data_IF_787103888165
#
_entry.id   IF_787103888165
#
_cell.length_a   1.000
_cell.length_b   1.000
_cell.length_c   1.000
_cell.angle_alpha   90.00
_cell.angle_beta   90.00
_cell.angle_gamma   90.00
#
_symmetry.space_group_name_H-M   'P 1'
#
loop_
_entity.id
_entity.type
_entity.pdbx_description
1 polymer ?
#
# COMPACT_ATOMS: atom_id res chain seq x y z
N UNK A 1 -13.90 9.93 6.04
CA UNK A 1 -13.81 9.59 5.14
C UNK A 1 -13.25 7.97 5.06
N UNK A 2 -11.69 8.39 5.66
CA UNK A 2 -10.98 6.86 6.03
C UNK A 2 -11.94 5.87 6.50
N UNK A 3 -12.42 5.61 7.57
CA UNK A 3 -13.01 4.56 8.50
C UNK A 3 -14.09 4.57 7.56
N UNK A 4 -14.83 4.87 6.96
CA UNK A 4 -16.16 4.76 6.40
C UNK A 4 -16.76 4.92 4.77
N UNK A 5 -15.56 4.92 4.00
CA UNK A 5 -15.89 5.23 2.42
C UNK A 5 -15.33 4.78 1.86
N UNK A 6 -13.49 4.98 2.20
CA UNK A 6 -13.04 4.82 1.34
C UNK A 6 -11.49 3.23 1.28
N UNK A 7 -11.49 2.74 0.40
CA UNK A 7 -10.88 1.35 0.58
C UNK A 7 -10.97 0.67 1.72
N UNK A 8 -12.40 0.39 1.99
CA UNK A 8 -13.12 -0.63 3.15
C UNK A 8 -12.74 -1.56 3.54
N UNK A 9 -12.18 -2.08 1.88
CA UNK A 9 -11.66 -3.71 2.06
C UNK A 9 -10.61 -4.56 2.44
N UNK A 10 -9.91 -2.92 2.39
CA UNK A 10 -8.29 -3.10 3.35
C UNK A 10 -8.19 -2.61 4.42
N UNK A 11 -8.93 -1.95 5.07
CA UNK A 11 -9.21 -1.32 6.78
C UNK A 11 -8.90 -2.24 7.87
N UNK A 12 -9.65 -3.69 7.35
CA UNK A 12 -9.55 -4.64 8.32
C UNK A 12 -8.14 -5.30 8.30
N UNK A 13 -7.12 -5.14 7.16
CA UNK A 13 -5.47 -5.63 7.17
C UNK A 13 -4.88 -4.26 7.63
N UNK A 14 -5.42 -3.12 7.38
CA UNK A 14 -5.02 -2.12 7.91
C UNK A 14 -4.72 -2.34 9.91
N UNK A 15 -5.95 -2.52 10.13
CA UNK A 15 -6.32 -2.73 11.66
C UNK A 15 -5.28 -3.63 12.06
N UNK A 16 -5.57 -4.99 11.47
CA UNK A 16 -4.56 -6.38 11.73
C UNK A 16 -3.01 -5.90 11.84
N UNK A 17 -2.44 -5.47 10.67
CA UNK A 17 -1.37 -5.19 10.35
C UNK A 17 -0.29 -3.72 10.85
N UNK A 18 -1.21 -3.11 11.30
CA UNK A 18 -0.91 -2.22 11.64
C UNK A 18 -1.10 -1.34 13.11
N UNK A 19 -2.27 -0.75 13.55
CA UNK A 19 -2.96 -0.82 14.42
C UNK A 19 -2.64 -1.87 15.92
N UNK A 20 -2.70 -2.80 15.50
CA UNK A 20 -2.83 -4.11 16.16
C UNK A 20 -1.53 -4.04 17.11
N UNK A 21 -0.67 -4.22 16.21
CA UNK A 21 0.78 -4.49 16.50
C UNK A 21 1.51 -3.48 16.97
N UNK A 22 1.11 -1.95 17.00
CA UNK A 22 1.72 -1.07 17.68
C UNK A 22 0.74 -0.56 19.05
N UNK A 23 -0.07 -0.43 18.99
CA UNK A 23 -1.34 -0.31 19.67
C UNK A 23 -0.60 -1.46 21.20
N UNK A 24 -0.24 -3.10 20.91
CA UNK A 24 0.41 -3.96 21.87
C UNK A 24 1.53 -3.26 22.28
N UNK A 25 2.27 -2.99 21.13
CA UNK A 25 3.71 -2.64 21.29
C UNK A 25 3.84 -1.48 22.76
N UNK A 26 2.95 -0.59 22.12
CA UNK A 26 2.59 0.98 23.50
C UNK A 26 1.95 0.18 24.75
N UNK A 27 1.04 -0.76 24.52
CA UNK A 27 0.80 -1.66 26.12
C UNK A 27 1.97 -2.16 26.70
N UNK A 28 2.74 -2.57 25.99
CA UNK A 28 3.68 -3.55 26.89
C UNK A 28 4.65 -2.35 27.27
N UNK A 29 4.63 -1.13 26.87
CA UNK A 29 5.79 -0.30 27.16
C UNK A 29 5.00 0.54 28.31
N UNK A 30 4.00 -0.07 29.08
CA UNK A 30 3.03 0.77 30.15
C UNK A 30 2.49 1.79 29.68
N UNK A 31 2.56 2.31 28.17
CA UNK A 31 1.50 3.94 27.73
C UNK A 31 -0.07 3.29 28.25
N UNK A 32 -0.20 4.71 28.38
CA UNK A 32 -1.79 5.11 28.90
C UNK A 32 -3.05 4.48 27.56
N UNK A 33 -3.89 4.27 27.92
CA UNK A 33 -4.89 3.80 27.24
C UNK A 33 -4.99 4.69 25.72
N UNK A 34 -5.03 5.94 26.19
CA UNK A 34 -5.08 6.92 25.12
C UNK A 34 -4.08 7.16 23.86
N UNK A 35 -2.94 6.90 24.67
CA UNK A 35 -1.64 6.74 23.99
C UNK A 35 -1.40 5.33 23.08
N UNK A 36 -2.44 4.19 23.89
CA UNK A 36 -2.00 3.10 22.79
C UNK A 36 -3.17 3.29 21.97
N UNK A 37 -3.85 3.60 21.77
CA UNK A 37 -5.30 3.96 20.74
C UNK A 37 -4.67 5.05 19.91
N UNK A 38 -3.95 6.35 20.03
CA UNK A 38 -3.93 7.00 19.00
C UNK A 38 -2.18 6.71 18.49
N UNK A 39 -1.28 5.80 19.19
CA UNK A 39 -0.19 4.53 18.45
C UNK A 39 -0.48 3.87 17.82
N UNK A 40 -1.68 2.66 17.96
CA UNK A 40 -2.43 2.10 17.30
C UNK A 40 -3.21 2.96 15.94
N UNK A 41 -3.77 4.06 15.47
CA UNK A 41 -4.34 4.45 15.14
C UNK A 41 -3.44 5.15 13.60
N UNK A 42 -1.82 5.36 14.28
CA UNK A 42 -0.73 5.96 13.43
C UNK A 42 -0.42 4.51 12.89
N UNK A 43 -0.78 3.15 13.40
CA UNK A 43 -0.45 2.17 12.72
C UNK A 43 -0.97 1.85 11.55
N UNK A 44 -2.42 1.59 11.61
CA UNK A 44 -3.15 1.94 10.29
C UNK A 44 -2.57 2.73 9.21
N UNK A 45 -2.52 3.61 9.36
CA UNK A 45 -1.55 4.91 8.46
C UNK A 45 -0.21 4.83 7.95
N UNK A 46 0.53 3.80 9.29
CA UNK A 46 1.87 3.05 8.36
C UNK A 46 1.81 2.24 7.54
N UNK A 47 0.78 1.00 8.00
CA UNK A 47 0.61 0.05 7.23
C UNK A 47 0.32 0.00 6.07
N UNK A 48 -0.73 1.44 5.71
CA UNK A 48 -1.33 2.06 4.31
C UNK A 48 -0.03 2.90 3.54
N UNK A 49 0.51 3.75 4.50
CA UNK A 49 1.82 3.90 3.87
C UNK A 49 2.53 2.93 3.20
N UNK A 50 3.00 2.23 3.97
CA UNK A 50 4.21 0.67 3.50
C UNK A 50 3.14 0.29 2.40
N UNK A 51 2.50 0.05 2.14
CA UNK A 51 1.40 -0.76 1.16
C UNK A 51 1.15 0.08 -0.06
N UNK A 52 1.03 1.55 0.15
CA UNK A 52 1.40 2.63 -1.56
C UNK A 52 2.70 2.47 -1.67
N UNK A 53 3.58 3.11 -1.21
CA UNK A 53 4.69 3.27 -1.49
C UNK A 53 5.45 2.01 -1.81
N UNK A 54 5.22 0.65 -1.30
CA UNK A 54 5.92 -0.34 -1.66
C UNK A 54 6.06 -0.71 -3.33
N UNK A 55 4.64 -0.47 -3.71
CA UNK A 55 4.88 -0.83 -5.07
C UNK A 55 5.77 0.14 -6.13
N UNK A 56 5.99 1.65 -5.68
CA UNK A 56 7.10 2.25 -6.47
C UNK A 56 8.29 2.34 -6.01
N UNK A 57 8.41 1.66 -4.77
CA UNK A 57 9.94 0.77 -4.68
C UNK A 57 10.17 -0.51 -5.93
N UNK A 58 8.92 -1.71 -5.89
CA UNK A 58 9.58 -2.32 -6.90
C UNK A 58 9.55 -2.20 -8.16
N UNK A 59 8.83 -0.59 -8.52
CA UNK A 59 9.02 -0.25 -10.02
C UNK A 59 10.38 0.67 -10.37
N UNK A 60 10.68 1.05 -9.16
CA UNK A 60 12.19 1.91 -9.53
C UNK A 60 13.09 0.83 -10.08
N UNK A 61 13.58 1.45 -11.84
CA UNK A 61 14.26 1.20 -12.18
C UNK A 61 15.78 1.88 -12.66
N UNK A 62 16.82 1.34 -11.48
CA UNK A 62 18.19 1.63 -11.82
C UNK A 62 18.76 1.97 -13.25
N UNK A 63 18.21 1.66 -14.28
CA UNK A 63 18.82 1.38 -15.94
C UNK A 63 18.40 2.54 -16.79
N UNK A 64 17.00 2.73 -16.15
CA UNK A 64 16.67 4.17 -17.15
C UNK A 64 16.31 5.31 -16.53
N UNK A 65 17.31 6.45 -16.71
CA UNK A 65 17.03 7.86 -16.55
C UNK A 65 15.37 8.42 -16.07
N UNK A 66 14.70 8.02 -16.72
CA UNK A 66 13.03 8.97 -16.67
C UNK A 66 12.09 8.01 -16.25
N UNK A 67 12.36 6.79 -15.79
CA UNK A 67 11.55 5.92 -14.93
C UNK A 67 12.16 5.35 -13.63
N UNK A 68 13.00 6.22 -13.00
CA UNK A 68 13.32 6.02 -11.99
C UNK A 68 12.87 6.86 -10.96
N UNK A 69 11.50 5.94 -9.85
CA UNK A 69 11.05 6.81 -8.66
C UNK A 69 12.24 6.54 -7.35
N UNK A 70 12.44 7.75 -7.22
CA UNK A 70 13.89 8.20 -6.49
C UNK A 70 13.40 7.53 -5.10
N UNK A 71 14.18 7.48 -4.10
CA UNK A 71 13.85 7.56 -2.51
C UNK A 71 13.16 8.38 -2.03
N UNK A 72 13.48 9.48 -2.19
CA UNK A 72 12.72 10.90 -1.88
C UNK A 72 11.31 10.35 -2.08
N UNK A 73 10.76 10.52 -3.19
CA UNK A 73 9.18 10.13 -3.85
C UNK A 73 8.90 9.21 -3.27
N UNK A 74 9.68 7.80 -2.83
CA UNK A 74 8.87 6.97 -2.10
C UNK A 74 8.73 7.04 -0.74
N UNK A 75 9.66 7.71 -0.34
CA UNK A 75 9.10 8.42 1.10
C UNK A 75 8.20 9.32 1.19
N UNK A 76 7.87 9.98 0.10
CA UNK A 76 6.85 11.15 -0.13
C UNK A 76 6.07 10.71 -0.19
N UNK A 77 5.66 9.37 -0.85
CA UNK A 77 4.19 9.18 -0.97
C UNK A 77 3.66 8.19 0.39
N UNK A 78 4.83 7.65 1.57
CA UNK A 78 4.53 7.31 2.38
C UNK A 78 4.26 8.16 3.38
N UNK A 79 5.50 9.75 3.78
CA UNK A 79 4.93 10.51 4.27
C UNK A 79 3.57 11.06 4.26
N UNK A 80 3.16 11.47 2.94
CA UNK A 80 1.84 11.59 2.25
C UNK A 80 0.19 10.78 3.34
N UNK A 81 0.49 9.81 3.35
CA UNK A 81 -0.23 9.02 4.25
C UNK A 81 -0.34 9.19 5.97
N UNK A 82 1.05 9.33 6.81
CA UNK A 82 1.41 9.98 7.57
C UNK A 82 1.05 10.92 7.89
N UNK A 83 0.89 12.03 7.11
CA UNK A 83 0.54 13.22 7.18
C UNK A 83 -1.04 13.13 7.49
N UNK A 84 -2.21 12.29 6.74
CA UNK A 84 -3.37 11.81 6.84
C UNK A 84 -3.31 11.29 7.97
N UNK A 85 -2.82 10.65 8.40
CA UNK A 85 -3.35 10.32 9.56
C UNK A 85 -3.20 10.86 10.90
N UNK A 86 -2.40 12.49 10.86
CA UNK A 86 -2.33 13.77 11.29
C UNK A 86 -3.84 14.36 11.55
N UNK A 87 -3.60 14.78 10.31
CA UNK A 87 -5.18 15.66 9.65
C UNK A 87 -6.69 14.62 10.16
N UNK A 88 -6.35 13.44 10.46
CA UNK A 88 -7.86 12.90 11.03
C UNK A 88 -7.77 12.78 12.64
N UNK A 89 -6.41 13.12 13.16
CA UNK A 89 -6.09 13.36 14.49
C UNK A 89 -6.66 14.92 15.33
N UNK A 90 -6.59 15.93 14.44
CA UNK A 90 -6.49 17.10 14.62
C UNK A 90 -8.28 17.20 13.78
N UNK A 91 -8.67 16.74 12.82
CA UNK A 91 -10.15 16.80 12.53
C UNK A 91 -10.84 16.88 13.71
N UNK A 92 -10.89 17.17 14.81
CA UNK A 92 -11.95 17.14 15.69
C UNK A 92 -12.17 18.55 16.14
N UNK A 93 -10.87 18.70 16.24
CA UNK A 93 -10.32 20.25 16.79
C UNK A 93 -11.10 21.34 15.97
N UNK A 94 -10.05 21.03 14.11
CA UNK A 94 -10.36 21.79 13.49
C UNK A 94 -12.32 22.25 12.90
N UNK A 95 -13.08 21.02 12.37
CA UNK A 95 -14.20 21.08 12.37
C UNK A 95 -14.75 21.63 13.32
N UNK A 96 -14.88 21.90 14.35
CA UNK A 96 -16.26 22.83 15.28
C UNK A 96 -15.78 24.47 14.83
N UNK A 97 -14.53 24.72 14.46
CA UNK A 97 -13.93 25.81 14.13
C UNK A 97 -14.37 25.95 12.47
N UNK A 98 -14.82 25.29 11.29
CA UNK A 98 -15.40 25.50 10.47
C UNK A 98 -17.05 25.98 10.41
N UNK A 99 -17.14 27.22 9.54
CA UNK A 99 -18.44 27.75 9.49
C UNK A 99 -19.61 26.49 9.59
N UNK A 100 -20.43 26.63 10.04
CA UNK A 100 -21.06 25.00 9.09
C UNK A 100 -22.15 25.10 8.25
N UNK A 101 -22.25 26.57 7.40
CA UNK A 101 -23.29 26.80 6.25
C UNK A 101 -21.84 25.87 4.95
N UNK A 102 -20.61 25.47 5.47
CA UNK A 102 -19.61 25.10 4.55
C UNK A 102 -19.73 23.37 4.69
N UNK A 103 -20.51 22.83 5.78
CA UNK A 103 -19.86 21.57 5.80
C UNK A 103 -18.71 20.94 6.07
N UNK A 104 -18.05 21.03 7.79
CA UNK A 104 -16.73 21.16 7.92
C UNK A 104 -15.96 20.09 7.96
N UNK A 105 -16.79 18.54 7.91
CA UNK A 105 -16.10 17.54 7.81
C UNK A 105 -15.89 17.30 5.70
N UNK A 106 -16.71 17.91 4.93
CA UNK A 106 -16.48 17.61 3.53
C UNK A 106 -15.47 18.58 3.83
N UNK A 107 -15.44 20.32 3.79
CA UNK A 107 -14.48 21.37 3.34
C UNK A 107 -13.36 20.37 4.08
N UNK A 108 -12.79 20.26 5.09
CA UNK A 108 -11.76 19.71 5.45
C UNK A 108 -11.28 18.41 5.17
N UNK A 109 -11.88 17.52 4.81
CA UNK A 109 -11.58 16.18 4.33
C UNK A 109 -11.02 16.91 2.85
N UNK A 110 -11.53 17.52 1.95
CA UNK A 110 -11.32 17.87 0.70
C UNK A 110 -10.17 18.87 0.74
N UNK A 111 -10.59 19.55 1.46
CA UNK A 111 -8.66 20.45 1.80
C UNK A 111 -7.86 20.29 2.10
N UNK A 112 -7.99 18.52 3.01
CA UNK A 112 -6.90 18.21 3.28
C UNK A 112 -5.80 17.27 2.10
N UNK A 113 -6.87 16.82 1.73
CA UNK A 113 -6.50 15.75 0.46
C UNK A 113 -6.26 16.51 -0.54
N UNK A 114 -6.41 17.90 -1.08
CA UNK A 114 -5.59 18.40 -1.97
C UNK A 114 -4.43 18.95 -1.57
N UNK A 115 -4.31 19.28 -0.02
CA UNK A 115 -2.51 19.35 0.26
C UNK A 115 -1.99 18.66 -0.22
N UNK A 116 -2.15 17.53 1.01
CA UNK A 116 -1.43 15.94 0.49
C UNK A 116 -1.41 15.11 -0.98
N UNK A 117 -1.81 15.74 -1.69
CA UNK A 117 -1.95 15.05 -2.75
C UNK A 117 -0.75 15.02 -3.92
N UNK A 118 -0.07 16.37 -3.93
CA UNK A 118 1.37 15.91 -4.66
C UNK A 118 2.14 15.19 -3.82
N UNK A 119 2.44 14.81 -3.03
CA UNK A 119 3.15 13.99 -2.12
C UNK A 119 2.95 13.06 -2.81
N UNK A 120 1.63 12.21 -3.38
CA UNK A 120 1.32 11.11 -4.51
C UNK A 120 1.10 11.27 -5.74
N UNK A 121 1.37 12.30 -6.24
CA UNK A 121 0.61 12.03 -7.94
C UNK A 121 2.06 12.27 -8.89
N UNK A 122 3.27 13.04 -7.62
CA UNK A 122 4.33 13.24 -8.49
C UNK A 122 5.11 11.77 -8.95
N UNK A 123 4.94 10.74 -7.95
CA UNK A 123 5.47 9.31 -8.61
C UNK A 123 4.40 8.77 -9.60
N UNK A 124 3.29 8.67 -9.09
CA UNK A 124 2.23 8.35 -9.78
C UNK A 124 2.13 8.79 -11.65
N UNK A 125 2.26 9.97 -11.37
CA UNK A 125 2.15 10.64 -13.01
C UNK A 125 3.77 10.22 -13.47
N UNK A 126 4.62 9.67 -13.18
CA UNK A 126 5.60 9.02 -13.74
C UNK A 126 4.95 7.49 -14.61
N UNK A 127 5.67 7.51 -15.84
CA UNK A 127 5.42 5.69 -16.68
C UNK A 127 5.40 4.64 -15.81
N UNK A 128 4.51 4.49 -15.36
CA UNK A 128 4.60 3.53 -14.24
C UNK A 128 4.96 2.28 -14.58
N UNK A 129 5.91 1.28 -14.48
CA UNK A 129 6.13 -0.06 -15.41
C UNK A 129 4.66 -1.05 -14.13
N UNK A 130 3.89 -0.79 -13.51
CA UNK A 130 3.25 -1.73 -12.54
C UNK A 130 2.73 -2.93 -13.43
N UNK A 131 2.55 -2.72 -14.91
CA UNK A 131 2.30 -3.77 -15.87
C UNK A 131 3.41 -3.99 -16.51
N UNK A 132 4.46 -3.68 -16.92
CA UNK A 132 5.68 -4.29 -17.35
C UNK A 132 6.31 -4.85 -16.68
N UNK A 133 6.25 -5.04 -15.02
CA UNK A 133 6.69 -5.94 -14.24
C UNK A 133 6.05 -7.44 -14.37
N UNK A 134 4.54 -7.74 -14.54
CA UNK A 134 4.37 -8.40 -15.22
C UNK A 134 4.64 -9.12 -16.15
N UNK A 135 4.78 -10.51 -16.07
CA UNK A 135 5.18 -11.06 -17.72
C UNK A 135 3.36 -11.05 -18.38
N UNK A 136 3.80 -10.34 -19.76
CA UNK A 136 2.19 -10.87 -20.27
C UNK A 136 1.70 -12.05 -20.14
N UNK A 137 0.20 -11.56 -20.36
CA UNK A 137 -0.51 -12.28 -19.64
C UNK A 137 -0.43 -13.86 -20.27
N UNK A 138 -0.21 -14.36 -21.70
CA UNK A 138 -0.28 -15.45 -22.70
C UNK A 138 1.08 -16.13 -22.06
N UNK A 139 1.75 -15.37 -21.24
CA UNK A 139 3.16 -16.23 -20.65
C UNK A 139 2.97 -16.46 -18.99
N UNK A 140 1.17 -16.48 -18.34
CA UNK A 140 0.75 -16.62 -17.00
C UNK A 140 1.13 -18.40 -17.18
N UNK A 141 1.72 -18.68 -15.66
CA UNK A 141 0.91 -20.33 -15.26
C UNK A 141 0.57 -19.89 -14.11
N UNK A 142 -0.18 -21.10 -13.68
CA UNK A 142 -1.09 -21.35 -12.75
C UNK A 142 -0.04 -20.45 -11.08
N UNK A 143 1.35 -20.77 -11.24
CA UNK A 143 1.45 -19.85 -10.04
C UNK A 143 1.88 -18.00 -10.04
N UNK A 144 1.93 -17.85 -11.28
CA UNK A 144 1.29 -15.94 -11.79
C UNK A 144 -0.05 -15.72 -11.35
N UNK A 145 -0.41 -16.62 -11.51
CA UNK A 145 -2.14 -16.07 -10.76
C UNK A 145 -2.37 -16.50 -9.05
N UNK A 146 -1.11 -17.47 -8.66
CA UNK A 146 -1.89 -17.59 -7.04
C UNK A 146 -0.78 -16.98 -5.89
N UNK A 147 0.11 -16.32 -6.76
CA UNK A 147 1.60 -15.77 -5.91
C UNK A 147 1.43 -14.36 -6.37
N UNK A 148 1.78 -13.39 -5.56
CA UNK A 148 2.10 -11.91 -6.09
C UNK A 148 3.31 -12.00 -6.93
N UNK A 149 3.11 -11.08 -8.61
CA UNK A 149 4.08 -11.49 -9.63
C UNK A 149 5.81 -11.13 -8.77
N UNK A 150 5.56 -10.00 -7.87
CA UNK A 150 6.93 -9.73 -7.09
C UNK A 150 7.71 -11.00 -6.86
N UNK A 151 7.30 -12.17 -6.06
CA UNK A 151 7.13 -13.45 -5.10
C UNK A 151 7.37 -14.18 -6.02
N UNK A 152 6.76 -14.43 -7.09
CA UNK A 152 6.97 -15.68 -8.04
C UNK A 152 8.32 -15.84 -8.90
N UNK A 153 9.16 -15.18 -9.13
CA UNK A 153 9.91 -14.95 -9.80
C UNK A 153 11.29 -15.43 -8.44
N UNK A 154 11.22 -15.29 -7.25
CA UNK A 154 11.78 -15.58 -5.83
C UNK A 154 11.47 -17.01 -6.01
N UNK A 155 10.47 -17.15 -5.86
CA UNK A 155 9.94 -19.02 -5.42
C UNK A 155 10.41 -19.40 -6.77
N UNK A 156 10.56 -19.32 -7.99
CA UNK A 156 10.36 -19.88 -9.15
C UNK A 156 11.93 -20.10 -9.26
N UNK A 157 13.16 -19.16 -8.79
CA UNK A 157 14.48 -19.39 -8.48
C UNK A 157 14.84 -20.08 -7.34
N UNK A 158 14.10 -20.07 -6.03
CA UNK A 158 14.26 -21.23 -5.13
C UNK A 158 13.96 -22.48 -5.62
N UNK A 159 12.78 -22.57 -5.99
CA UNK A 159 12.43 -24.15 -6.44
C UNK A 159 13.20 -24.45 -7.46
N UNK A 160 13.75 -23.93 -8.51
CA UNK A 160 14.61 -24.42 -9.50
C UNK A 160 15.46 -24.36 -9.14
N UNK A 161 16.59 -23.79 -7.86
CA UNK A 161 17.99 -24.15 -7.60
C UNK A 161 18.08 -25.22 -6.24
N UNK A 162 16.39 -25.68 -5.77
CA UNK A 162 16.30 -26.74 -5.08
C UNK A 162 16.15 -27.87 -6.30
N UNK A 163 16.73 -28.48 -6.65
CA UNK A 163 17.05 -29.54 -7.21
C UNK A 163 16.44 -31.07 -6.77
N UNK A 164 14.94 -31.21 -6.79
CA UNK A 164 13.79 -32.38 -6.36
C UNK A 164 12.54 -31.94 -6.84
N UNK A 165 12.35 -32.37 -7.81
CA UNK A 165 10.99 -32.83 -8.66
C UNK A 165 9.88 -31.63 -8.79
N UNK A 166 10.28 -31.18 -10.58
CA UNK A 166 9.14 -30.41 -10.64
C UNK A 166 9.40 -30.27 -12.38
N UNK A 167 9.23 -31.83 -13.07
CA UNK A 167 8.84 -31.75 -14.52
C UNK A 167 7.56 -32.27 -14.58
N UNK A 168 6.58 -32.61 -13.69
CA UNK A 168 5.38 -33.07 -14.17
C UNK A 168 4.26 -31.98 -13.74
N UNK A 169 4.62 -30.66 -12.74
CA UNK A 169 4.01 -29.40 -12.52
C UNK A 169 3.42 -28.47 -13.53
N UNK A 170 4.44 -28.34 -14.40
CA UNK A 170 4.86 -26.68 -15.15
C UNK A 170 3.96 -27.04 -16.57
N UNK A 171 2.92 -28.13 -16.52
CA UNK A 171 2.08 -27.98 -18.24
C UNK A 171 0.94 -29.15 -17.94
N UNK A 172 -0.24 -28.67 -17.32
CA UNK A 172 -1.59 -29.21 -18.16
C UNK A 172 -2.71 -28.42 -18.72
N UNK A 173 -2.58 -27.16 -19.02
CA UNK A 173 -3.20 -26.02 -19.57
C UNK A 173 -3.36 -26.01 -21.12
N UNK A 174 -2.10 -26.89 -22.01
CA UNK A 174 -2.20 -26.63 -23.20
C UNK A 174 -3.50 -27.40 -24.20
N UNK A 175 -3.97 -28.69 -23.46
CA UNK A 175 -4.68 -29.73 -24.28
C UNK A 175 -6.88 -29.11 -23.95
N UNK A 176 -7.15 -27.94 -23.42
CA UNK A 176 -8.49 -27.81 -23.67
C UNK A 176 -9.29 -26.79 -23.81
N UNK A 177 -8.75 -26.04 -25.06
CA UNK A 177 -8.65 -24.56 -26.22
C UNK A 177 -8.85 -25.08 -27.51
N UNK A 178 -8.67 -26.27 -27.81
CA UNK A 178 -8.69 -26.44 -29.30
C UNK A 178 -9.12 -28.17 -29.52
N UNK A 179 -10.32 -28.13 -29.47
CA UNK A 179 -11.64 -29.70 -29.27
C UNK A 179 -12.48 -29.20 -29.10
#
# INVERSE_FOLDING_TARGET
>A
FWGKTWHQIFCQSFIALGAFPLGGLARALGSSLRSQNIVGFFGAFLASGFMHAYPFFLMADPTTATSNVGLLEILGVFSCFMVQGLGCLIEPILIPLVPKRLGGGNLWTISFLLITLPLFTIPVGKPARVFSIFKPLDQWNILNLLLPAVITPIIVKLLLNSSILVTHLINPVTYWLIS
#
